data_IF_027166267749
#
_entry.id   IF_027166267749
#
_cell.length_a   1.000
_cell.length_b   1.000
_cell.length_c   1.000
_cell.angle_alpha   90.00
_cell.angle_beta   90.00
_cell.angle_gamma   90.00
#
_symmetry.space_group_name_H-M   'P 1'
#
loop_
_entity.id
_entity.type
_entity.pdbx_description
1 polymer ?
#
# COMPACT_ATOMS: atom_id res chain seq x y z
N UNK A 1 32.29 -80.00 47.91
CA UNK A 1 31.55 -79.13 47.31
C UNK A 1 31.60 -77.69 47.41
N UNK A 2 31.73 -77.01 46.13
CA UNK A 2 32.03 -75.65 45.54
C UNK A 2 30.35 -75.41 45.46
N UNK A 3 30.22 -74.35 46.52
CA UNK A 3 28.93 -73.57 46.12
C UNK A 3 29.21 -72.36 45.06
N UNK A 4 28.75 -72.27 43.68
CA UNK A 4 29.28 -70.99 42.82
C UNK A 4 28.06 -69.75 43.34
N UNK A 5 28.82 -68.66 43.22
CA UNK A 5 27.81 -67.45 43.32
C UNK A 5 27.50 -67.03 42.08
N UNK A 6 26.08 -66.29 42.21
CA UNK A 6 25.85 -66.20 40.70
C UNK A 6 25.65 -64.84 41.15
N UNK A 7 26.22 -64.00 40.28
CA UNK A 7 26.21 -62.40 40.70
C UNK A 7 25.16 -61.87 39.27
N UNK A 8 23.90 -61.70 39.58
CA UNK A 8 22.72 -60.66 38.60
C UNK A 8 23.39 -59.24 38.41
N UNK A 9 23.98 -58.54 37.83
CA UNK A 9 24.20 -57.01 37.16
C UNK A 9 22.97 -56.88 36.95
N UNK A 10 22.47 -55.88 37.44
CA UNK A 10 21.06 -54.88 37.20
C UNK A 10 21.67 -53.73 36.10
N UNK A 11 21.60 -53.74 34.78
CA UNK A 11 22.08 -52.85 34.35
C UNK A 11 20.27 -51.57 34.25
N UNK A 12 20.65 -50.78 35.14
CA UNK A 12 19.64 -49.78 34.90
C UNK A 12 19.57 -48.64 33.67
N UNK A 13 19.04 -48.76 32.76
CA UNK A 13 19.20 -48.12 31.58
C UNK A 13 18.53 -47.10 31.84
N UNK A 14 19.39 -45.69 31.73
CA UNK A 14 18.73 -44.61 32.45
C UNK A 14 18.53 -43.90 30.44
N UNK A 15 16.91 -44.07 30.48
CA UNK A 15 16.34 -43.32 29.32
C UNK A 15 16.58 -41.43 29.60
N UNK A 16 17.33 -40.94 28.88
CA UNK A 16 17.45 -39.77 28.80
C UNK A 16 16.34 -39.09 27.56
N UNK A 17 14.95 -39.24 28.91
CA UNK A 17 13.76 -38.77 27.56
C UNK A 17 14.39 -37.25 27.30
N UNK A 18 14.46 -36.93 26.19
CA UNK A 18 14.80 -35.42 25.96
C UNK A 18 13.45 -35.16 25.41
N UNK A 19 12.76 -33.94 26.27
CA UNK A 19 11.92 -33.27 26.22
C UNK A 19 12.19 -32.42 24.54
N UNK A 20 11.60 -32.95 23.73
CA UNK A 20 10.84 -31.92 22.60
C UNK A 20 10.63 -30.52 22.91
N UNK A 21 11.67 -29.43 23.35
CA UNK A 21 11.21 -28.34 23.68
C UNK A 21 10.37 -27.92 21.84
N UNK A 22 9.29 -27.93 22.03
CA UNK A 22 8.87 -26.93 20.88
C UNK A 22 8.81 -25.41 20.48
N UNK A 23 9.03 -25.10 19.44
CA UNK A 23 10.42 -23.93 19.14
C UNK A 23 8.62 -23.02 19.34
N UNK A 24 9.12 -22.17 20.27
CA UNK A 24 7.86 -20.63 20.30
C UNK A 24 7.76 -20.21 18.45
N UNK A 25 6.86 -19.93 18.36
CA UNK A 25 6.15 -19.49 17.20
C UNK A 25 6.74 -17.55 17.44
N UNK A 26 7.40 -17.11 16.07
CA UNK A 26 7.29 -15.93 16.10
C UNK A 26 5.68 -15.23 16.28
N UNK A 27 5.44 -13.97 17.01
CA UNK A 27 4.13 -13.75 17.49
C UNK A 27 3.98 -12.44 16.47
N UNK A 28 3.19 -12.28 15.40
CA UNK A 28 3.35 -10.68 14.50
C UNK A 28 2.19 -10.42 14.31
N UNK A 29 2.01 -9.40 14.44
CA UNK A 29 1.15 -8.35 14.88
C UNK A 29 0.70 -7.24 14.14
N UNK A 30 -0.54 -6.39 13.60
CA UNK A 30 -1.01 -5.96 12.62
C UNK A 30 -1.98 -4.77 12.75
N UNK A 31 -1.70 -3.50 12.97
CA UNK A 31 -2.47 -2.65 13.13
C UNK A 31 -3.33 -1.86 12.05
N UNK A 32 -4.68 -2.12 11.64
CA UNK A 32 -5.30 -1.72 10.46
C UNK A 32 -6.09 -0.39 10.73
N UNK A 33 -5.73 0.72 9.61
CA UNK A 33 -6.71 2.01 10.01
C UNK A 33 -8.72 1.38 9.72
N UNK A 34 -8.79 0.64 8.34
CA UNK A 34 -10.08 0.16 8.37
C UNK A 34 -10.14 -1.18 8.69
N UNK A 35 -11.48 -2.17 8.20
CA UNK A 35 -11.67 -3.50 8.02
C UNK A 35 -11.07 -3.72 7.07
N UNK A 36 -10.70 -5.53 7.47
CA UNK A 36 -9.91 -6.43 6.25
C UNK A 36 -11.25 -6.65 5.51
N UNK A 37 -12.44 -5.83 5.37
CA UNK A 37 -13.33 -6.69 4.22
C UNK A 37 -13.75 -5.34 3.79
N UNK A 38 -12.49 -3.82 3.46
CA UNK A 38 -13.06 -2.63 2.71
C UNK A 38 -12.58 -2.83 1.29
N UNK A 39 -11.94 -4.28 1.13
CA UNK A 39 -11.43 -4.40 -0.32
C UNK A 39 -10.39 -3.82 -0.87
N UNK A 40 -9.94 -2.82 0.02
CA UNK A 40 -8.46 -2.11 -0.41
C UNK A 40 -7.57 -1.80 0.33
N UNK A 41 -7.43 -1.09 1.02
CA UNK A 41 -6.49 -1.10 1.54
C UNK A 41 -5.53 -1.78 2.01
N UNK A 42 -6.88 -1.86 3.44
CA UNK A 42 -6.68 -2.61 4.36
C UNK A 42 -6.50 -4.29 4.16
N UNK A 43 -7.60 -4.77 3.03
CA UNK A 43 -8.18 -5.99 2.53
C UNK A 43 -6.34 -6.11 2.18
N UNK A 44 -6.00 -5.26 1.56
CA UNK A 44 -4.52 -6.00 0.44
C UNK A 44 -3.62 -6.06 1.97
N UNK A 45 -3.35 -5.81 3.37
CA UNK A 45 -2.50 -5.89 3.71
C UNK A 45 -2.61 -7.58 4.55
N UNK A 46 -4.47 -7.49 4.84
CA UNK A 46 -4.65 -8.75 5.10
C UNK A 46 -4.50 -10.09 4.60
N UNK A 47 -4.44 -9.49 2.92
CA UNK A 47 -4.13 -10.79 2.01
C UNK A 47 -2.85 -11.28 2.26
N UNK A 48 -1.82 -10.16 2.59
CA UNK A 48 -0.30 -10.05 2.62
C UNK A 48 0.05 -10.85 3.99
N UNK A 49 -0.94 -10.27 5.10
CA UNK A 49 -0.84 -11.12 6.66
C UNK A 49 -0.93 -12.94 6.26
N UNK A 50 -2.07 -13.45 5.51
CA UNK A 50 -1.99 -14.72 4.75
C UNK A 50 -1.46 -14.66 4.52
N UNK A 51 -0.98 -14.75 3.29
CA UNK A 51 0.35 -14.61 2.66
C UNK A 51 1.62 -15.40 3.61
N UNK A 52 1.25 -14.67 4.61
CA UNK A 52 2.81 -14.50 5.35
C UNK A 52 2.56 -16.45 6.41
N UNK A 53 1.29 -16.29 6.77
CA UNK A 53 1.11 -17.55 7.49
C UNK A 53 1.08 -18.85 6.65
N UNK A 54 0.28 -18.83 4.93
CA UNK A 54 0.97 -19.68 4.57
C UNK A 54 2.44 -20.18 3.96
N UNK A 55 3.10 -18.97 4.00
CA UNK A 55 4.02 -19.26 3.60
C UNK A 55 5.73 -19.78 4.88
N UNK A 56 4.82 -19.32 6.02
CA UNK A 56 5.77 -19.47 7.21
C UNK A 56 4.73 -20.30 8.02
N UNK A 57 3.46 -20.96 7.96
CA UNK A 57 3.44 -21.81 8.33
C UNK A 57 3.51 -21.99 10.24
N UNK A 58 4.07 -22.97 10.60
CA UNK A 58 4.14 -23.32 12.28
C UNK A 58 5.23 -22.25 12.66
N UNK A 59 5.93 -21.69 11.70
CA UNK A 59 6.90 -20.17 12.64
C UNK A 59 6.39 -19.03 12.77
N UNK A 60 5.03 -19.01 12.62
CA UNK A 60 4.69 -17.69 12.79
C UNK A 60 3.53 -17.53 13.80
N UNK A 61 2.52 -16.76 14.29
CA UNK A 61 1.30 -16.78 14.70
C UNK A 61 1.17 -15.13 14.49
N UNK A 62 -0.14 -15.22 13.77
CA UNK A 62 -0.52 -13.48 13.53
C UNK A 62 -1.86 -13.39 14.10
N UNK A 63 -2.14 -11.82 14.44
CA UNK A 63 -3.14 -11.32 14.93
C UNK A 63 -3.12 -9.54 14.06
N UNK A 64 -4.41 -9.17 14.32
CA UNK A 64 -4.88 -8.09 14.13
C UNK A 64 -5.60 -7.33 15.06
N UNK A 65 -5.44 -5.71 14.80
CA UNK A 65 -6.78 -4.67 15.37
C UNK A 65 -6.87 -4.12 14.05
N UNK A 66 -8.34 -4.16 13.94
CA UNK A 66 -9.05 -3.20 12.82
C UNK A 66 -9.79 -2.28 13.22
N UNK A 67 -9.78 -1.38 12.37
CA UNK A 67 -10.42 0.28 12.67
C UNK A 67 -10.17 0.87 13.79
N UNK A 68 -8.23 0.78 13.88
CA UNK A 68 -7.85 1.62 14.71
C UNK A 68 -7.72 3.18 13.93
N UNK A 69 -7.99 4.42 14.93
CA UNK A 69 -7.81 5.72 14.40
C UNK A 69 -6.45 6.18 14.22
N UNK A 70 -6.01 7.06 13.75
CA UNK A 70 -4.86 7.71 13.68
C UNK A 70 -4.83 8.39 14.75
N UNK A 71 -3.35 8.47 15.48
CA UNK A 71 -2.84 9.18 16.87
C UNK A 71 -3.43 8.23 17.72
N UNK A 72 -4.19 8.83 19.01
CA UNK A 72 -3.60 8.25 20.27
C UNK A 72 -4.47 6.35 20.28
N UNK A 73 -5.24 6.49 20.01
CA UNK A 73 -6.09 5.19 19.86
C UNK A 73 -5.00 4.53 18.94
N UNK A 74 -4.07 4.58 17.96
CA UNK A 74 -3.08 4.01 17.13
C UNK A 74 -1.83 3.68 18.32
N UNK A 75 -1.31 4.66 19.29
CA UNK A 75 -0.44 4.25 20.16
C UNK A 75 -0.85 3.31 21.58
N UNK A 76 -2.13 3.37 21.56
CA UNK A 76 -2.36 2.37 22.85
C UNK A 76 -2.88 0.81 21.92
N UNK A 77 -3.31 0.80 20.72
CA UNK A 77 -3.41 -0.11 19.98
C UNK A 77 -1.93 -0.98 19.86
N UNK A 78 -0.53 -0.16 19.62
CA UNK A 78 0.45 -0.55 19.10
C UNK A 78 1.28 -1.14 20.73
N UNK A 79 0.93 -0.44 21.85
CA UNK A 79 1.33 -0.67 22.96
C UNK A 79 1.01 -2.43 22.89
N UNK A 80 -0.24 -2.34 22.97
CA UNK A 80 -0.94 -4.01 23.19
C UNK A 80 -0.61 -4.64 22.50
N UNK A 81 -0.03 -4.52 20.98
CA UNK A 81 0.36 -5.55 20.80
C UNK A 81 1.37 -6.02 20.91
N UNK A 82 2.19 -4.77 21.49
CA UNK A 82 3.62 -5.05 22.04
C UNK A 82 3.83 -5.63 22.97
N UNK A 83 2.74 -5.69 24.37
CA UNK A 83 2.63 -6.07 25.77
C UNK A 83 2.24 -7.89 25.52
N UNK A 84 1.08 -7.72 24.50
CA UNK A 84 1.00 -9.36 24.03
C UNK A 84 1.92 -10.12 23.50
N UNK A 85 2.79 -9.73 23.70
CA UNK A 85 4.50 -10.90 22.98
C UNK A 85 4.44 -10.54 21.30
N UNK A 86 3.84 -9.75 21.07
CA UNK A 86 4.03 -9.92 19.11
C UNK A 86 5.67 -9.54 19.25
N UNK A 87 6.53 -9.78 18.41
CA UNK A 87 7.96 -9.72 18.47
C UNK A 87 7.82 -8.66 16.98
N UNK A 88 7.56 -8.73 16.51
CA UNK A 88 7.23 -8.03 15.22
C UNK A 88 5.40 -7.25 14.97
N UNK A 89 5.52 -5.96 14.49
CA UNK A 89 4.12 -5.28 14.39
C UNK A 89 4.81 -4.61 13.17
N UNK A 90 3.34 -4.66 12.61
CA UNK A 90 3.37 -4.50 11.39
C UNK A 90 2.52 -3.18 11.54
N UNK A 91 2.54 -1.93 11.54
CA UNK A 91 2.19 -0.69 11.48
C UNK A 91 1.43 -0.06 9.85
N UNK A 92 0.14 -0.14 9.64
CA UNK A 92 -0.32 0.03 8.05
C UNK A 92 -1.05 1.30 7.64
N UNK A 93 -0.32 2.45 8.61
CA UNK A 93 -1.59 3.69 8.02
C UNK A 93 -0.22 5.05 7.98
N UNK A 94 -0.21 5.79 7.53
CA UNK A 94 0.68 6.86 7.12
C UNK A 94 0.66 7.78 9.01
N UNK A 95 -0.19 7.93 9.51
CA UNK A 95 -0.69 8.55 10.59
C UNK A 95 -0.05 7.48 11.55
N UNK A 96 -0.33 6.46 12.03
CA UNK A 96 0.70 5.69 12.58
C UNK A 96 2.30 5.74 13.04
N UNK A 97 2.75 6.57 12.32
CA UNK A 97 4.59 7.09 12.48
C UNK A 97 4.69 7.53 13.57
N UNK A 98 4.10 8.38 14.23
CA UNK A 98 4.76 8.89 15.58
C UNK A 98 4.05 8.00 16.65
N UNK A 99 3.03 7.63 16.55
CA UNK A 99 2.68 6.62 17.88
C UNK A 99 3.65 5.40 17.77
N UNK A 100 4.17 4.73 16.59
CA UNK A 100 4.70 3.50 15.78
C UNK A 100 6.30 4.09 16.72
N UNK A 101 7.24 5.50 16.32
CA UNK A 101 8.32 5.77 16.89
C UNK A 101 7.85 5.65 18.39
N UNK A 102 6.61 6.20 18.94
CA UNK A 102 6.55 6.38 20.70
C UNK A 102 6.91 4.91 21.14
N UNK A 103 6.06 4.17 20.63
CA UNK A 103 5.88 2.48 21.20
C UNK A 103 7.41 1.87 21.58
N UNK A 104 8.37 2.15 19.99
CA UNK A 104 9.34 1.19 19.27
C UNK A 104 9.94 1.56 20.61
N UNK A 105 10.11 2.54 21.41
CA UNK A 105 11.02 3.31 22.38
C UNK A 105 11.23 2.68 23.71
N UNK A 106 9.44 2.56 23.88
CA UNK A 106 9.35 1.23 25.15
C UNK A 106 9.46 0.04 25.17
N UNK A 107 9.77 -0.33 24.15
CA UNK A 107 9.81 -1.84 24.10
C UNK A 107 10.92 -2.51 22.82
N UNK A 108 12.30 -2.10 23.23
CA UNK A 108 13.20 -2.41 22.46
C UNK A 108 13.65 -3.49 21.59
N UNK A 109 13.21 -4.59 22.44
CA UNK A 109 13.55 -5.97 21.61
C UNK A 109 12.38 -6.42 20.68
N UNK A 110 11.32 -5.47 20.37
CA UNK A 110 10.31 -5.53 19.80
C UNK A 110 10.61 -4.99 17.88
N UNK A 111 10.28 -5.62 17.09
CA UNK A 111 10.44 -4.60 15.75
C UNK A 111 9.35 -4.38 14.80
N UNK A 112 9.25 -2.91 14.85
CA UNK A 112 8.56 -2.10 14.67
C UNK A 112 8.74 -1.97 12.81
N UNK A 113 7.47 -2.43 11.92
CA UNK A 113 7.49 -2.18 10.62
C UNK A 113 6.30 -1.06 10.52
N UNK A 114 6.82 0.11 9.88
CA UNK A 114 5.43 0.91 9.65
C UNK A 114 5.25 1.64 8.08
N UNK A 115 4.08 1.49 7.71
CA UNK A 115 4.38 1.52 6.24
C UNK A 115 3.96 3.38 5.81
N UNK A 116 4.60 3.65 4.85
CA UNK A 116 4.45 5.16 4.56
C UNK A 116 4.51 6.05 4.69
N UNK A 117 5.79 5.74 6.13
CA UNK A 117 6.14 6.72 6.84
C UNK A 117 7.55 7.14 6.61
N UNK A 118 8.23 7.95 6.89
CA UNK A 118 9.87 8.09 6.88
C UNK A 118 10.76 8.16 8.43
N UNK A 119 10.21 7.89 9.12
CA UNK A 119 10.91 8.20 10.62
C UNK A 119 11.64 6.50 10.76
N UNK A 120 12.46 5.93 11.19
CA UNK A 120 13.26 4.98 11.50
C UNK A 120 13.72 4.92 13.12
N UNK A 121 14.15 3.99 13.59
CA UNK A 121 14.90 3.96 14.99
C UNK A 121 15.56 2.64 14.92
N UNK A 122 16.31 1.79 15.98
CA UNK A 122 17.29 0.75 15.81
C UNK A 122 16.29 -0.59 15.38
N UNK A 123 15.14 -0.49 16.27
CA UNK A 123 13.73 -1.77 15.88
C UNK A 123 13.19 -1.20 15.60
N UNK A 124 13.10 -0.01 14.03
CA UNK A 124 11.48 0.48 13.68
C UNK A 124 12.20 0.62 12.26
N UNK A 125 11.25 -0.26 11.01
CA UNK A 125 11.38 0.50 9.81
C UNK A 125 10.52 1.39 9.15
N UNK A 126 10.51 2.10 8.16
CA UNK A 126 10.07 2.69 7.15
C UNK A 126 9.74 1.60 5.99
N UNK A 127 8.46 1.20 5.43
CA UNK A 127 8.42 0.64 3.95
C UNK A 127 7.24 1.70 3.25
N UNK A 128 7.81 1.82 1.84
CA UNK A 128 7.18 2.12 1.24
C UNK A 128 6.67 2.07 -0.54
N UNK A 129 5.72 2.42 -1.10
CA UNK A 129 5.52 1.78 -2.08
C UNK A 129 5.52 2.96 -2.97
N UNK A 130 5.87 3.04 -4.39
CA UNK A 130 6.02 4.31 -5.37
C UNK A 130 4.46 3.85 -6.06
N UNK A 131 3.33 4.23 -5.20
CA UNK A 131 1.91 4.05 -5.64
C UNK A 131 2.03 5.38 -7.05
N UNK A 132 2.47 5.97 -7.19
CA UNK A 132 2.40 7.15 -8.34
C UNK A 132 2.69 6.69 -9.36
N UNK A 133 3.58 5.38 -9.48
CA UNK A 133 4.00 5.00 -11.01
C UNK A 133 3.16 4.31 -11.33
N UNK A 134 1.95 3.62 -10.82
CA UNK A 134 0.99 3.06 -11.49
C UNK A 134 -0.54 4.05 -11.54
N UNK A 135 -0.49 5.25 -10.78
CA UNK A 135 -1.21 6.59 -10.97
C UNK A 135 -0.68 7.03 -12.75
N UNK A 136 0.36 7.15 -13.18
CA UNK A 136 0.89 7.20 -14.45
C UNK A 136 -0.01 6.65 -15.52
N UNK A 137 -0.16 5.23 -15.24
CA UNK A 137 -0.70 4.20 -16.28
C UNK A 137 -2.01 4.70 -16.52
N UNK A 138 -2.47 4.83 -14.90
CA UNK A 138 -4.10 4.75 -15.18
C UNK A 138 -4.52 6.84 -15.97
N UNK A 139 -3.54 6.88 -15.59
CA UNK A 139 -3.70 8.68 -16.42
C UNK A 139 -3.59 8.42 -17.78
N UNK A 140 -2.94 8.18 -18.27
CA UNK A 140 -2.57 7.22 -20.14
C UNK A 140 -3.91 6.97 -20.65
N UNK A 141 -4.34 5.53 -19.20
CA UNK A 141 -5.68 5.38 -19.68
C UNK A 141 -6.75 5.95 -19.69
N UNK A 142 -6.85 6.82 -18.75
CA UNK A 142 -8.20 7.81 -18.52
C UNK A 142 -8.15 8.66 -19.62
N UNK A 143 -7.13 9.42 -20.67
CA UNK A 143 -7.21 10.21 -21.44
C UNK A 143 -7.44 9.46 -22.84
N UNK A 144 -7.20 8.22 -22.87
CA UNK A 144 -7.78 7.29 -23.82
C UNK A 144 -8.96 6.92 -24.19
N UNK A 145 -9.48 6.65 -22.67
CA UNK A 145 -10.82 6.58 -22.94
C UNK A 145 -12.25 7.51 -22.16
N UNK A 146 -11.56 8.91 -22.16
CA UNK A 146 -12.55 9.91 -21.74
C UNK A 146 -12.97 10.40 -22.81
N UNK A 147 -14.41 10.42 -22.92
CA UNK A 147 -14.56 11.59 -23.83
C UNK A 147 -15.00 12.88 -23.89
N UNK A 148 -14.91 13.06 -22.23
CA UNK A 148 -15.10 15.10 -22.06
C UNK A 148 -13.79 15.49 -22.21
N UNK A 149 -12.54 14.24 -21.96
CA UNK A 149 -11.42 14.83 -21.68
C UNK A 149 -10.91 15.37 -20.35
N UNK A 150 -11.84 14.59 -18.55
CA UNK A 150 -11.64 14.84 -17.53
C UNK A 150 -12.06 13.90 -16.89
N UNK A 151 -11.27 13.65 -15.81
CA UNK A 151 -11.27 12.70 -15.05
C UNK A 151 -11.74 12.99 -13.57
N UNK A 152 -12.11 12.53 -12.58
CA UNK A 152 -12.34 13.19 -11.40
C UNK A 152 -11.50 12.38 -10.25
N UNK A 153 -10.74 12.30 -9.07
CA UNK A 153 -10.32 11.90 -8.21
C UNK A 153 -10.55 12.03 -6.99
N UNK A 154 -10.38 11.68 -6.51
CA UNK A 154 -11.32 11.52 -5.04
C UNK A 154 -9.80 11.11 -3.93
N UNK A 155 -9.45 12.36 -3.23
CA UNK A 155 -8.41 12.42 -1.74
C UNK A 155 -8.51 11.99 -0.96
N UNK A 156 -7.94 11.73 -0.04
CA UNK A 156 -8.17 11.20 1.17
C UNK A 156 -7.63 12.23 1.71
N UNK A 157 -6.58 12.11 2.37
CA UNK A 157 -5.98 13.23 3.05
C UNK A 157 -4.83 14.00 2.21
N UNK A 158 -4.49 15.45 2.44
CA UNK A 158 -3.91 16.25 1.78
C UNK A 158 -2.41 15.82 2.01
N UNK A 159 -1.67 14.32 1.54
CA UNK A 159 -0.07 14.51 2.52
C UNK A 159 0.11 14.08 1.25
N UNK A 160 1.79 14.17 0.95
CA UNK A 160 2.34 13.86 -0.01
C UNK A 160 2.26 12.61 -1.52
N UNK A 161 2.31 11.61 -0.75
CA UNK A 161 1.62 10.07 -0.99
C UNK A 161 0.65 10.53 -2.16
N UNK A 162 -0.58 11.28 -1.72
CA UNK A 162 -1.62 11.47 -2.08
C UNK A 162 -1.46 12.00 -3.03
N UNK A 163 -0.98 13.47 -3.31
CA UNK A 163 -0.54 14.48 -3.98
C UNK A 163 0.45 14.09 -5.13
N UNK A 164 1.35 13.04 -4.85
CA UNK A 164 2.03 12.77 -5.36
C UNK A 164 1.30 11.70 -7.05
N UNK A 165 0.41 11.33 -6.03
CA UNK A 165 -0.37 10.25 -7.31
C UNK A 165 -1.14 10.86 -7.62
N UNK A 166 -1.82 11.80 -7.36
CA UNK A 166 -2.93 13.10 -8.32
C UNK A 166 -2.11 13.61 -9.40
N UNK A 167 -0.90 13.88 -9.09
CA UNK A 167 0.30 14.67 -10.16
C UNK A 167 0.64 13.64 -11.43
N UNK A 168 1.06 12.46 -10.64
CA UNK A 168 1.37 11.43 -11.62
C UNK A 168 0.49 10.98 -12.45
N UNK A 169 -0.99 10.87 -12.32
CA UNK A 169 -2.43 10.75 -13.05
C UNK A 169 -2.32 11.70 -14.08
N UNK A 170 -2.33 12.86 -13.44
CA UNK A 170 -1.99 14.23 -14.71
C UNK A 170 -1.04 14.38 -15.48
N UNK A 171 -0.21 13.99 -15.54
CA UNK A 171 0.99 13.78 -15.72
C UNK A 171 0.79 12.76 -17.08
N UNK A 172 0.44 11.54 -16.36
CA UNK A 172 0.16 10.60 -17.69
C UNK A 172 -1.09 10.46 -18.86
N UNK A 173 -2.16 11.25 -18.25
CA UNK A 173 -3.01 11.99 -19.13
C UNK A 173 -2.63 12.59 -20.34
N UNK A 174 -1.84 13.88 -19.59
CA UNK A 174 -1.28 14.70 -20.59
C UNK A 174 -0.59 14.26 -21.10
N UNK A 175 0.22 13.32 -21.22
CA UNK A 175 1.20 12.86 -22.31
C UNK A 175 0.27 12.16 -23.53
N UNK A 176 -0.78 11.92 -23.24
CA UNK A 176 -1.63 11.67 -24.44
C UNK A 176 -2.84 12.07 -24.46
N UNK A 177 -3.22 13.42 -23.81
CA UNK A 177 -4.19 14.96 -24.31
C UNK A 177 -3.52 16.00 -23.31
N UNK A 178 -2.71 16.67 -24.01
CA UNK A 178 -2.57 17.67 -23.08
C UNK A 178 -3.42 18.34 -22.29
N UNK A 179 -4.87 18.46 -22.76
CA UNK A 179 -5.81 19.30 -22.67
C UNK A 179 -6.63 18.82 -21.47
N UNK A 180 -6.28 17.63 -21.17
CA UNK A 180 -6.60 16.71 -20.37
C UNK A 180 -6.94 17.54 -18.76
N UNK A 181 -8.17 17.25 -18.00
CA UNK A 181 -8.29 17.78 -16.87
C UNK A 181 -8.51 16.90 -15.95
N UNK A 182 -8.32 17.49 -14.59
CA UNK A 182 -8.69 16.32 -13.47
C UNK A 182 -8.92 17.41 -12.51
N UNK A 183 -10.45 16.64 -11.92
CA UNK A 183 -10.92 17.59 -10.79
C UNK A 183 -11.01 16.96 -9.56
N UNK A 184 -10.33 17.72 -8.55
CA UNK A 184 -10.35 16.58 -7.18
C UNK A 184 -11.21 16.81 -6.29
N UNK A 185 -12.02 16.03 -5.35
CA UNK A 185 -12.23 16.17 -4.24
C UNK A 185 -12.05 15.53 -3.21
N UNK A 186 -11.55 16.27 -2.00
CA UNK A 186 -11.15 16.09 -0.79
C UNK A 186 -11.87 15.36 0.07
N UNK A 187 -11.76 14.17 0.54
CA UNK A 187 -12.96 13.62 1.70
C UNK A 187 -12.58 13.59 3.06
N UNK A 188 -11.22 14.07 3.37
CA UNK A 188 -10.23 14.08 4.54
C UNK A 188 -10.85 13.05 5.18
N UNK A 189 -10.28 11.59 4.77
CA UNK A 189 -10.44 10.35 5.56
C UNK A 189 -10.16 9.17 4.74
N UNK A 190 -9.67 8.45 4.80
CA UNK A 190 -9.04 7.08 4.21
C UNK A 190 -10.07 6.14 3.72
N UNK A 191 -10.91 5.97 5.03
CA UNK A 191 -11.79 5.23 4.89
C UNK A 191 -13.36 5.48 4.99
N UNK A 192 -14.51 6.18 4.01
CA UNK A 192 -15.43 6.44 4.56
C UNK A 192 -16.37 5.97 3.49
N UNK A 193 -17.51 4.94 3.27
CA UNK A 193 -17.53 4.82 2.01
C UNK A 193 -19.00 5.87 1.85
N UNK A 194 -19.66 6.01 2.36
CA UNK A 194 -20.80 7.30 2.66
C UNK A 194 -20.02 8.40 1.73
N UNK A 195 -18.76 9.52 2.18
CA UNK A 195 -18.58 10.60 1.51
C UNK A 195 -18.13 10.19 0.55
N UNK A 196 -17.04 8.98 0.14
CA UNK A 196 -16.41 8.75 -1.23
C UNK A 196 -17.43 8.25 -2.01
N UNK A 197 -18.80 8.14 -1.61
CA UNK A 197 -19.87 7.67 -2.58
C UNK A 197 -20.22 9.37 -3.44
N UNK A 198 -20.59 9.90 -2.07
CA UNK A 198 -20.79 11.18 -2.19
C UNK A 198 -19.94 12.00 -3.26
N UNK A 199 -18.80 11.71 -3.01
CA UNK A 199 -17.56 12.60 -3.84
C UNK A 199 -17.65 12.24 -5.34
N UNK A 200 -18.03 11.04 -4.84
CA UNK A 200 -18.25 10.19 -6.94
C UNK A 200 -19.24 11.17 -7.43
N UNK A 201 -20.08 10.99 -6.72
CA UNK A 201 -21.61 11.54 -7.45
C UNK A 201 -21.86 13.23 -7.96
N UNK A 202 -20.47 13.65 -6.92
CA UNK A 202 -20.32 15.39 -6.94
C UNK A 202 -19.49 15.33 -8.04
N UNK A 203 -18.38 14.63 -8.26
CA UNK A 203 -17.61 14.75 -9.61
C UNK A 203 -18.59 14.06 -11.22
N UNK A 204 -19.08 13.65 -10.97
CA UNK A 204 -19.90 12.85 -12.33
C UNK A 204 -20.96 13.94 -12.25
N UNK A 205 -21.60 14.85 -11.40
CA UNK A 205 -22.16 15.78 -11.81
C UNK A 205 -21.80 16.86 -12.23
N UNK A 206 -20.53 17.12 -12.15
CA UNK A 206 -19.81 18.16 -12.69
C UNK A 206 -18.72 17.92 -14.20
N UNK A 207 -19.37 16.84 -14.53
CA UNK A 207 -19.20 16.38 -15.84
C UNK A 207 -17.64 15.57 -15.90
N UNK A 208 -17.12 14.72 -15.09
CA UNK A 208 -16.67 13.76 -15.61
C UNK A 208 -16.91 12.52 -15.98
N UNK A 209 -16.29 12.19 -16.91
CA UNK A 209 -16.79 10.70 -17.43
C UNK A 209 -15.54 9.49 -16.93
N UNK A 210 -14.21 9.69 -16.19
CA UNK A 210 -13.96 8.75 -15.81
C UNK A 210 -13.65 9.11 -13.50
N UNK A 211 -13.29 8.02 -12.78
CA UNK A 211 -13.61 8.18 -11.55
C UNK A 211 -11.97 7.34 -10.96
N UNK A 212 -11.29 7.96 -10.51
CA UNK A 212 -10.24 7.43 -9.42
C UNK A 212 -10.55 7.94 -8.18
N UNK A 213 -9.68 7.14 -7.12
CA UNK A 213 -9.93 7.31 -6.03
C UNK A 213 -8.61 6.75 -5.25
N UNK A 214 -8.18 7.85 -4.45
CA UNK A 214 -7.26 7.52 -3.09
C UNK A 214 -7.91 7.17 -1.74
N UNK A 215 -8.82 6.02 -1.75
CA UNK A 215 -9.90 5.98 -0.50
C UNK A 215 -9.99 4.65 -0.52
N UNK A 216 -10.35 3.93 0.63
CA UNK A 216 -10.08 2.15 0.61
C UNK A 216 -11.46 1.59 0.44
N UNK A 217 -12.39 2.55 0.03
CA UNK A 217 -13.66 1.68 -0.36
C UNK A 217 -14.24 1.58 -1.73
N UNK A 218 -14.54 0.27 -1.87
CA UNK A 218 -15.24 0.28 -3.16
C UNK A 218 -16.52 1.15 -3.35
N UNK A 219 -17.03 2.35 -2.90
CA UNK A 219 -17.91 2.64 -2.88
C UNK A 219 -18.35 3.41 -4.38
N UNK A 220 -16.92 4.09 -4.61
CA UNK A 220 -16.73 5.33 -5.63
C UNK A 220 -16.90 4.44 -7.17
N UNK A 221 -16.17 3.08 -7.24
CA UNK A 221 -16.39 2.60 -8.29
C UNK A 221 -17.54 1.99 -9.16
N UNK A 222 -18.42 1.41 -7.47
CA UNK A 222 -20.05 1.49 -7.60
C UNK A 222 -20.99 2.79 -8.28
N UNK A 223 -20.79 3.73 -7.62
CA UNK A 223 -21.24 4.58 -8.11
C UNK A 223 -20.92 4.73 -9.49
N UNK A 224 -19.73 4.89 -10.04
CA UNK A 224 -19.14 4.79 -11.24
C UNK A 224 -20.02 4.11 -12.46
N UNK A 225 -20.49 2.78 -11.99
CA UNK A 225 -21.02 1.75 -12.39
C UNK A 225 -22.31 2.24 -12.55
N UNK A 226 -23.06 2.53 -11.88
CA UNK A 226 -24.08 3.21 -11.65
C UNK A 226 -24.64 4.53 -12.31
N UNK A 227 -23.58 5.12 -12.34
CA UNK A 227 -23.39 6.38 -13.26
C UNK A 227 -23.20 5.72 -14.68
N UNK A 228 -22.56 4.46 -15.15
CA UNK A 228 -22.54 3.79 -16.67
C UNK A 228 -21.07 4.49 -17.39
N UNK A 229 -20.27 4.95 -16.30
CA UNK A 229 -18.66 5.46 -16.93
C UNK A 229 -17.73 4.69 -15.84
N UNK A 230 -16.62 5.14 -16.24
CA UNK A 230 -15.42 4.06 -16.23
C UNK A 230 -14.88 4.16 -15.41
N UNK A 231 -13.84 3.40 -14.46
CA UNK A 231 -13.57 4.04 -13.02
C UNK A 231 -11.98 2.99 -12.79
N UNK A 232 -11.46 3.14 -11.73
CA UNK A 232 -10.54 2.48 -11.32
C UNK A 232 -10.38 1.82 -9.61
N UNK A 233 -9.97 0.51 -9.71
CA UNK A 233 -9.87 0.08 -8.56
C UNK A 233 -8.81 0.80 -7.43
N UNK A 234 -8.39 0.85 -6.37
CA UNK A 234 -7.53 1.22 -5.46
C UNK A 234 -7.11 0.06 -4.17
N UNK A 235 -5.77 -0.16 -4.54
CA UNK A 235 -4.63 -0.53 -3.75
C UNK A 235 -5.17 -2.12 -3.80
N UNK A 236 -6.45 -2.68 -4.66
CA UNK A 236 -6.40 -4.18 -4.51
C UNK A 236 -7.10 -4.16 -6.11
N UNK A 237 -7.50 -5.14 -6.63
CA UNK A 237 -8.04 -5.88 -7.84
C UNK A 237 -9.72 -5.87 -7.18
N UNK A 238 -10.35 -4.09 -7.56
CA UNK A 238 -11.96 -4.41 -7.02
C UNK A 238 -13.19 -4.89 -8.45
N UNK A 239 -12.37 -5.46 -9.38
CA UNK A 239 -13.24 -5.84 -10.80
C UNK A 239 -14.18 -6.96 -9.93
N UNK A 240 -14.51 -7.19 -9.11
CA UNK A 240 -15.67 -8.06 -8.80
C UNK A 240 -16.96 -6.97 -8.10
N UNK A 241 -16.40 -5.95 -7.97
CA UNK A 241 -17.79 -4.93 -7.42
C UNK A 241 -18.42 -4.23 -8.69
N UNK A 242 -16.98 -4.30 -9.82
CA UNK A 242 -17.76 -3.63 -10.74
C UNK A 242 -17.08 -4.05 -11.98
N UNK A 243 -17.55 -5.05 -12.55
CA UNK A 243 -16.62 -5.89 -13.63
C UNK A 243 -17.36 -4.93 -14.82
N UNK A 244 -18.00 -4.35 -15.12
CA UNK A 244 -18.04 -3.82 -16.59
C UNK A 244 -17.77 -2.07 -16.70
N UNK A 245 -16.82 -2.22 -15.68
CA UNK A 245 -17.21 -0.57 -15.13
C UNK A 245 -15.57 -0.18 -15.01
N UNK A 246 -14.36 -0.97 -14.12
CA UNK A 246 -13.09 -1.12 -14.09
C UNK A 246 -12.27 -1.55 -15.15
N UNK A 247 -11.45 -0.54 -14.74
CA UNK A 247 -10.41 -0.19 -16.16
C UNK A 247 -9.29 -1.07 -15.53
N UNK A 248 -8.65 -0.82 -14.61
CA UNK A 248 -7.59 -1.95 -13.75
C UNK A 248 -7.41 -0.93 -12.17
N UNK A 249 -6.16 -1.39 -12.06
CA UNK A 249 -6.04 -0.83 -10.55
C UNK A 249 -4.76 -0.80 -10.24
N UNK A 250 -4.21 0.37 -9.16
CA UNK A 250 -3.05 0.16 -8.90
C UNK A 250 -2.96 -0.58 -7.57
N UNK A 251 -2.40 -2.09 -7.79
CA UNK A 251 -2.39 -3.41 -6.62
C UNK A 251 -0.71 -3.21 -6.06
N UNK A 252 -1.38 -3.19 -4.61
CA UNK A 252 -0.43 -3.35 -3.52
C UNK A 252 0.21 -4.40 -3.12
N UNK A 253 1.54 -5.09 -3.17
CA UNK A 253 1.58 -6.64 -3.42
C UNK A 253 2.53 -6.38 -2.06
N UNK A 254 2.20 -6.11 -1.10
CA UNK A 254 2.69 -6.30 0.47
C UNK A 254 3.42 -7.81 1.16
N UNK A 255 3.03 -8.57 0.47
CA UNK A 255 2.86 -10.01 1.08
C UNK A 255 4.82 -10.68 0.81
N UNK A 256 5.24 -10.34 -0.15
CA UNK A 256 6.80 -11.04 -0.36
C UNK A 256 7.99 -9.78 0.91
N UNK A 257 7.70 -8.56 0.68
CA UNK A 257 7.74 -7.72 2.04
C UNK A 257 7.46 -8.46 3.52
N UNK A 258 6.15 -8.37 3.52
CA UNK A 258 5.62 -8.82 5.00
C UNK A 258 6.59 -10.38 5.15
N UNK A 259 6.73 -11.58 4.17
CA UNK A 259 7.67 -12.68 4.62
C UNK A 259 8.76 -12.61 5.01
N UNK A 260 9.17 -11.61 4.18
CA UNK A 260 10.71 -11.25 3.91
C UNK A 260 11.22 -10.78 5.53
N UNK A 261 10.80 -9.75 6.01
CA UNK A 261 10.70 -9.47 7.39
C UNK A 261 10.61 -10.40 8.43
N UNK A 262 9.57 -11.15 8.06
CA UNK A 262 9.31 -12.22 9.14
C UNK A 262 10.52 -13.45 9.67
N UNK A 263 10.91 -13.38 8.14
CA UNK A 263 12.36 -14.22 8.00
C UNK A 263 13.37 -13.71 8.59
N UNK A 264 13.67 -12.52 8.08
CA UNK A 264 14.57 -11.98 9.03
C UNK A 264 14.75 -11.82 10.36
N UNK A 265 13.25 -11.74 10.88
CA UNK A 265 13.20 -11.35 12.71
C UNK A 265 13.40 -12.77 13.10
N UNK A 266 13.44 -14.11 12.56
CA UNK A 266 13.02 -15.59 12.50
C UNK A 266 14.74 -16.08 12.71
N UNK A 267 15.27 -15.33 11.40
CA UNK A 267 16.97 -15.77 11.34
C UNK A 267 17.84 -14.95 12.33
N UNK A 268 17.25 -14.02 12.95
CA UNK A 268 18.06 -13.48 14.13
C UNK A 268 19.06 -11.94 12.74
N UNK A 269 18.37 -11.81 11.64
CA UNK A 269 19.03 -10.87 10.62
C UNK A 269 18.35 -9.77 10.22
N UNK A 270 17.27 -9.64 10.99
CA UNK A 270 16.35 -8.49 10.91
C UNK A 270 17.31 -7.04 11.07
N UNK A 271 16.79 -5.92 10.10
CA UNK A 271 17.86 -4.87 10.54
C UNK A 271 16.43 -3.62 10.24
N UNK A 272 16.76 -2.37 10.73
CA UNK A 272 15.85 -1.00 10.72
C UNK A 272 16.27 -0.75 9.21
N UNK A 273 15.15 -0.71 8.18
CA UNK A 273 15.51 -0.05 6.68
C UNK A 273 14.78 0.63 6.03
N UNK A 274 15.00 1.72 5.44
CA UNK A 274 13.52 2.76 4.55
C UNK A 274 13.67 2.81 3.43
N UNK A 275 13.09 1.93 2.87
CA UNK A 275 12.84 1.47 1.68
C UNK A 275 11.71 2.30 0.84
N UNK A 276 11.63 2.71 -0.38
CA UNK A 276 10.15 2.70 -1.09
C UNK A 276 10.48 2.00 -2.46
N UNK A 277 9.48 0.88 -2.79
CA UNK A 277 10.41 0.34 -3.93
C UNK A 277 8.47 0.37 -4.58
N UNK A 278 8.70 0.34 -5.98
CA UNK A 278 7.58 0.61 -6.90
C UNK A 278 7.93 -0.74 -7.90
N UNK A 279 7.40 -0.82 -9.38
CA UNK A 279 6.49 -1.74 -10.29
C UNK A 279 7.89 -2.76 -10.29
N UNK A 280 9.31 -2.11 -10.62
CA UNK A 280 10.60 -2.85 -10.90
C UNK A 280 11.22 -3.68 -9.56
N UNK A 281 10.55 -3.72 -8.59
CA UNK A 281 10.80 -4.69 -7.17
C UNK A 281 9.13 -5.51 -6.84
N UNK A 282 8.48 -5.61 -7.60
CA UNK A 282 7.68 -6.01 -8.06
C UNK A 282 6.07 -5.50 -6.77
N UNK A 283 6.95 -4.57 -5.71
CA UNK A 283 5.38 -4.22 -4.83
C UNK A 283 4.48 -3.25 -5.38
N UNK A 284 4.44 -2.44 -6.35
CA UNK A 284 3.59 -2.04 -7.55
C UNK A 284 2.85 -2.64 -8.41
N UNK A 285 1.67 -2.87 -8.76
CA UNK A 285 1.60 -3.98 -10.22
C UNK A 285 0.40 -2.94 -10.15
N UNK A 286 0.02 -3.37 -11.78
CA UNK A 286 -1.32 -2.95 -12.38
C UNK A 286 -2.94 -4.85 -12.22
N UNK A 287 -3.60 -4.32 -12.00
CA UNK A 287 -4.69 -5.65 -12.04
C UNK A 287 -4.88 -5.48 -13.68
N UNK A 288 -5.41 -6.72 -14.51
CA UNK A 288 -5.42 -7.10 -15.38
C UNK A 288 -6.42 -5.12 -16.08
N UNK A 289 -5.90 -5.63 -17.43
CA UNK A 289 -6.40 -4.09 -18.36
C UNK A 289 -7.56 -4.31 -19.20
N UNK A 290 -9.12 -3.84 -18.25
CA UNK A 290 -10.05 -4.36 -19.06
C UNK A 290 -11.07 -2.95 -19.04
N UNK A 291 -12.45 -3.53 -19.94
CA UNK A 291 -13.22 -2.79 -20.71
C UNK A 291 -12.63 -1.77 -21.00
N UNK A 292 -11.82 -1.91 -22.18
CA UNK A 292 -10.97 -0.97 -23.00
C UNK A 292 -10.60 -1.46 -24.14
N UNK A 293 -10.50 -0.96 -25.23
CA UNK A 293 -10.05 -1.49 -26.64
C UNK A 293 -8.32 -2.22 -26.86
N UNK A 294 -8.21 -2.75 -27.48
CA UNK A 294 -6.78 -3.57 -27.79
C UNK A 294 -5.69 -2.61 -27.39
N UNK A 295 -6.22 -2.02 -28.28
CA UNK A 295 -5.12 -0.63 -28.88
C UNK A 295 -5.06 0.69 -26.83
N UNK A 296 -5.59 0.70 -26.59
CA UNK A 296 -5.62 1.19 -25.15
C UNK A 296 -5.29 0.44 -24.03
N UNK A 297 -5.40 -1.18 -24.37
CA UNK A 297 -4.64 -1.88 -23.92
C UNK A 297 -3.48 -1.94 -23.57
N UNK A 298 -2.64 -2.21 -24.96
CA UNK A 298 -1.34 -2.34 -25.88
C UNK A 298 -1.25 -1.14 -25.07
N UNK A 299 -1.11 0.14 -25.26
CA UNK A 299 -0.57 1.15 -24.74
C UNK A 299 0.10 1.12 -23.38
N UNK A 300 -1.23 0.49 -22.75
CA UNK A 300 -0.76 0.51 -20.88
C UNK A 300 0.06 -0.41 -20.50
N UNK A 301 0.09 -1.66 -21.42
CA UNK A 301 1.09 -2.75 -20.77
C UNK A 301 2.63 -1.62 -21.70
N UNK A 302 2.63 -1.60 -22.60
CA UNK A 302 4.15 -0.42 -23.01
C UNK A 302 4.52 0.63 -21.94
N UNK A 303 3.15 0.83 -21.15
CA UNK A 303 3.48 2.00 -20.50
C UNK A 303 3.80 1.46 -19.04
N UNK A 304 3.46 0.69 -18.61
CA UNK A 304 3.60 -0.32 -17.67
C UNK A 304 4.99 -1.05 -17.89
N UNK A 305 5.47 -1.23 -18.68
CA UNK A 305 6.63 -2.46 -19.11
C UNK A 305 7.80 -1.17 -19.54
N UNK A 306 7.77 0.62 -19.51
CA UNK A 306 8.56 0.97 -19.62
C UNK A 306 9.17 1.87 -18.41
N UNK A 307 7.95 2.15 -17.23
CA UNK A 307 8.04 2.53 -15.97
C UNK A 307 8.90 1.02 -15.05
N UNK A 308 8.35 0.03 -15.22
CA UNK A 308 8.93 -0.93 -14.68
C UNK A 308 10.52 -1.26 -14.97
N UNK A 309 10.84 -1.09 -16.47
CA UNK A 309 12.04 -0.97 -16.74
C UNK A 309 13.21 0.18 -16.23
N UNK A 310 12.71 1.18 -16.04
CA UNK A 310 12.88 2.59 -15.42
C UNK A 310 13.16 3.47 -17.34
N UNK A 311 12.72 2.96 -18.11
CA UNK A 311 12.89 3.93 -19.17
C UNK A 311 12.42 5.37 -19.46
N UNK A 312 11.07 5.16 -18.20
CA UNK A 312 10.33 6.32 -17.79
C UNK A 312 9.77 6.16 -16.71
N UNK A 313 10.40 7.33 -16.40
CA UNK A 313 10.48 7.98 -15.23
C UNK A 313 9.03 9.16 -14.98
N UNK A 314 7.75 9.08 -14.47
CA UNK A 314 6.48 9.53 -14.02
C UNK A 314 7.23 11.00 -13.94
N UNK A 315 7.89 11.55 -13.19
CA UNK A 315 8.05 12.78 -12.86
C UNK A 315 9.35 13.40 -13.46
N UNK A 316 9.74 13.32 -14.87
CA UNK A 316 10.66 13.71 -15.93
C UNK A 316 9.92 14.63 -17.10
N UNK A 317 10.57 16.17 -16.39
CA UNK A 317 10.32 17.42 -17.43
C UNK A 317 10.51 17.20 -18.77
N UNK A 318 9.71 18.10 -19.21
CA UNK A 318 9.18 19.53 -19.01
C UNK A 318 7.98 19.31 -18.08
N UNK A 319 7.92 19.92 -16.83
CA UNK A 319 6.75 20.01 -16.23
C UNK A 319 6.49 21.34 -15.44
N UNK A 320 5.37 21.89 -15.53
CA UNK A 320 4.97 23.28 -15.00
C UNK A 320 4.07 22.68 -14.16
N UNK A 321 4.18 23.69 -13.08
CA UNK A 321 3.18 23.89 -11.74
C UNK A 321 1.68 24.09 -12.32
N UNK A 322 0.85 23.96 -11.23
CA UNK A 322 -0.71 24.52 -11.65
C UNK A 322 -0.36 26.13 -12.31
N UNK A 323 0.38 26.79 -11.18
CA UNK A 323 0.18 28.23 -11.23
C UNK A 323 1.10 28.86 -12.98
N UNK A 324 1.73 27.69 -13.27
CA UNK A 324 2.27 27.95 -14.80
C UNK A 324 3.25 28.10 -15.04
N UNK A 325 4.56 28.21 -13.70
CA UNK A 325 5.80 28.02 -13.28
C UNK A 325 5.98 27.28 -13.86
N UNK A 326 7.76 26.99 -14.28
CA UNK A 326 8.48 25.90 -14.28
C UNK A 326 8.93 25.20 -13.12
N UNK A 327 8.57 23.80 -13.25
CA UNK A 327 9.05 22.55 -12.12
C UNK A 327 10.14 21.98 -12.19
N UNK A 328 9.96 21.38 -13.80
CA UNK A 328 11.26 20.90 -14.23
C UNK A 328 11.29 20.80 -15.46
N UNK A 329 12.59 21.18 -16.23
CA UNK A 329 13.38 21.03 -17.46
C UNK A 329 13.30 19.98 -17.89
N UNK A 330 13.26 20.31 -19.36
CA UNK A 330 13.39 18.99 -20.17
C UNK A 330 14.14 17.75 -19.77
N UNK A 331 14.17 16.74 -19.89
CA UNK A 331 14.62 15.46 -19.32
C UNK A 331 15.09 15.58 -17.63
N UNK A 332 14.62 16.66 -16.94
CA UNK A 332 15.21 16.73 -15.16
C UNK A 332 14.35 15.86 -14.75
N UNK A 333 14.34 14.60 -14.00
CA UNK A 333 14.09 14.17 -13.12
C UNK A 333 14.41 14.36 -11.42
N UNK A 334 12.56 14.38 -11.13
CA UNK A 334 12.24 14.58 -8.98
C UNK A 334 13.24 13.66 -8.72
N UNK A 335 13.60 14.04 -8.17
CA UNK A 335 14.39 12.97 -6.78
C UNK A 335 13.39 12.89 -5.82
N UNK A 336 13.79 12.25 -5.03
CA UNK A 336 12.94 11.33 -4.04
C UNK A 336 12.79 12.28 -2.45
N UNK A 337 13.77 12.75 -2.70
CA UNK A 337 13.55 14.51 -1.46
C UNK A 337 12.18 14.90 -1.96
N UNK A 338 12.69 15.39 -2.90
CA UNK A 338 11.14 16.45 -3.25
C UNK A 338 9.79 15.60 -3.88
N UNK A 339 9.59 14.16 -3.79
CA UNK A 339 8.87 13.81 -4.14
C UNK A 339 7.93 13.38 -2.36
N UNK A 340 8.92 13.38 -1.76
CA UNK A 340 8.54 12.91 -0.32
C UNK A 340 7.55 14.19 0.74
N UNK A 341 8.34 15.21 -0.11
CA UNK A 341 7.57 17.04 0.47
C UNK A 341 6.72 17.30 -0.54
N UNK A 342 6.51 16.49 -1.47
CA UNK A 342 5.21 17.27 -2.38
C UNK A 342 4.26 17.84 -1.94
N UNK A 343 3.60 19.17 -2.18
CA UNK A 343 2.71 19.73 -1.70
C UNK A 343 2.42 21.17 -2.31
N UNK A 344 2.36 20.81 -4.02
CA UNK A 344 1.88 21.49 -4.88
C UNK A 344 1.11 20.25 -6.06
N UNK A 345 0.41 21.35 -6.85
CA UNK A 345 -0.29 20.52 -8.10
C UNK A 345 0.40 20.71 -9.38
N UNK A 346 0.83 19.80 -10.03
CA UNK A 346 1.17 20.45 -11.30
C UNK A 346 0.33 20.90 -12.39
N UNK A 347 -0.13 21.81 -13.57
CA UNK A 347 -0.70 22.00 -14.38
C UNK A 347 -1.75 21.05 -14.88
N UNK A 348 -2.89 21.93 -14.89
CA UNK A 348 -3.77 20.49 -15.49
C UNK A 348 -4.59 20.25 -14.05
N UNK A 349 -4.55 20.48 -12.71
CA UNK A 349 -5.24 19.87 -11.98
C UNK A 349 -6.43 20.94 -11.34
N UNK A 350 -7.51 20.83 -11.75
CA UNK A 350 -8.48 21.68 -11.39
C UNK A 350 -8.95 21.65 -10.03
N UNK A 351 -8.45 22.20 -9.07
CA UNK A 351 -8.44 22.19 -7.46
C UNK A 351 -7.91 23.16 -6.87
N UNK A 352 -8.07 23.71 -5.56
CA UNK A 352 -6.81 24.34 -4.64
C UNK A 352 -6.24 23.53 -3.64
N UNK A 353 -5.22 23.30 -3.33
CA UNK A 353 -4.75 22.22 -2.63
C UNK A 353 -5.34 22.46 -0.96
N UNK A 354 -5.92 21.88 -0.41
CA UNK A 354 -5.49 22.04 1.07
C UNK A 354 -4.63 22.45 1.88
N UNK A 355 -4.62 23.23 2.31
CA UNK A 355 -3.66 23.63 3.53
C UNK A 355 -3.70 23.17 5.39
#
# INVERSE_FOLDING_TARGET
MKKTLMVIATVAGFMLGGAAHAEEKLKVGFIYIGPPGDFGWTYQHDQARKELVEALGDKVETTFLENVAEGADAERSIXRXARAGNKLIFTTSFGYMDPTVKVAKKFPDVKFEHATGYKTADNMSAYNARFYEGRYVQGVIAAKMSKKGIAGYIGSVPVPEVVQGINSFMLGAQSVNPDFXVKVIWVNSWFDPGKEADAAKALIDQGVDIITQHTDSTAAIQVAHDXGIKAFGQASDMIKFAPDTQLTAVVDEWGPYYIDRAKAVLDGTWKSQNIWWGMKEGLVKMAPFTNMPDDVKKLAEETEARIKSGELNPFTGPIKKQDGSEWLKAGEKADDQTLLGMNFYVAGVDDKLPQ
#
